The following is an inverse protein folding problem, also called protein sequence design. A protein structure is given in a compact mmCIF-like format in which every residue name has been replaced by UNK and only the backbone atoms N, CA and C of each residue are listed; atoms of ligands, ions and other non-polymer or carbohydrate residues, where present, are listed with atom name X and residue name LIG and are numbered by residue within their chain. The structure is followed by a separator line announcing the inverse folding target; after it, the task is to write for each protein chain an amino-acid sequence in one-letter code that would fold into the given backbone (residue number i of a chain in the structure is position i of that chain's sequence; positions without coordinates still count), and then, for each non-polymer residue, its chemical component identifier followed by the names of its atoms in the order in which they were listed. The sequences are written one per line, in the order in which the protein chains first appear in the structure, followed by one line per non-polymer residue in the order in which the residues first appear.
data_IF_112380120558
#
_entry.id   IF_112380120558
#
_cell.length_a   1.000
_cell.length_b   1.000
_cell.length_c   1.000
_cell.angle_alpha   90.00
_cell.angle_beta   90.00
_cell.angle_gamma   90.00
#
_symmetry.space_group_name_H-M   'P 1'
#
loop_
_entity.id
_entity.type
_entity.pdbx_description
1 polymer ?
#
# COMPACT_ATOMS: atom_id res chain seq x y z
N UNK A 1 21.73 -10.85 55.42
CA UNK A 1 20.05 -9.81 55.66
C UNK A 1 21.14 -8.09 55.77
N UNK A 2 20.92 -7.95 54.49
CA UNK A 2 20.96 -5.84 54.39
C UNK A 2 21.01 -5.77 52.84
N UNK A 3 20.06 -4.71 52.71
CA UNK A 3 20.08 -4.44 50.87
C UNK A 3 18.95 -3.97 50.41
N UNK A 4 18.36 -3.02 51.55
CA UNK A 4 17.09 -2.08 50.89
C UNK A 4 16.92 -0.92 50.94
N UNK A 5 16.55 -0.14 49.80
CA UNK A 5 16.93 1.35 50.18
C UNK A 5 17.92 2.18 49.26
N UNK A 6 17.18 2.52 48.05
CA UNK A 6 17.72 3.46 47.18
C UNK A 6 16.26 4.11 46.96
N UNK A 7 16.34 5.34 48.09
CA UNK A 7 14.99 6.25 47.66
C UNK A 7 15.45 6.93 46.64
N UNK A 8 14.60 6.77 45.31
CA UNK A 8 14.19 7.53 44.28
C UNK A 8 14.15 9.39 45.02
N UNK A 9 15.06 9.75 45.92
CA UNK A 9 14.19 11.39 45.93
C UNK A 9 13.95 12.36 44.60
N UNK A 10 12.17 12.64 44.65
CA UNK A 10 11.43 13.03 43.94
C UNK A 10 12.43 14.66 43.49
N UNK A 11 12.58 15.31 42.93
CA UNK A 11 13.23 16.41 42.89
C UNK A 11 11.60 17.84 43.14
N UNK A 12 11.78 17.51 44.12
CA UNK A 12 10.09 18.83 44.41
C UNK A 12 10.08 20.05 44.02
N UNK A 13 11.15 20.99 43.83
CA UNK A 13 11.61 21.88 43.21
C UNK A 13 11.16 21.49 41.83
N UNK A 14 12.02 21.02 41.41
CA UNK A 14 11.74 20.84 39.56
C UNK A 14 10.61 21.02 39.64
N UNK A 15 9.42 20.18 39.85
CA UNK A 15 8.25 19.80 40.23
C UNK A 15 7.54 21.16 39.90
N UNK A 16 7.32 21.95 41.10
CA UNK A 16 6.82 23.31 41.45
C UNK A 16 7.28 24.39 40.79
N UNK A 17 8.54 24.34 39.87
CA UNK A 17 9.20 25.78 38.81
C UNK A 17 8.57 25.28 37.34
N UNK A 18 8.08 23.73 36.99
CA UNK A 18 7.39 23.38 36.03
C UNK A 18 5.95 23.55 36.35
N UNK A 19 5.24 23.64 37.82
CA UNK A 19 3.90 23.40 37.71
C UNK A 19 3.43 25.57 37.54
N UNK A 20 4.56 26.29 38.09
CA UNK A 20 4.41 27.76 38.04
C UNK A 20 4.99 28.68 37.03
N UNK A 21 5.44 27.46 35.96
CA UNK A 21 5.58 27.95 35.05
C UNK A 21 4.47 27.91 33.70
N UNK A 22 3.07 26.96 34.41
CA UNK A 22 2.27 26.48 33.54
C UNK A 22 0.85 27.16 33.82
N UNK A 23 0.76 27.62 34.63
CA UNK A 23 0.07 28.27 35.98
C UNK A 23 -1.11 28.35 34.91
N UNK A 24 -0.87 28.95 33.77
CA UNK A 24 -2.04 30.00 33.11
C UNK A 24 -2.98 28.55 32.06
N UNK A 25 -2.44 27.19 31.57
CA UNK A 25 -2.75 26.06 30.81
C UNK A 25 -3.27 25.17 31.39
N UNK A 26 -3.35 24.65 32.98
CA UNK A 26 -3.76 23.79 33.56
C UNK A 26 -5.34 23.86 34.09
N UNK A 27 -6.47 23.55 33.50
CA UNK A 27 -7.58 23.58 34.58
C UNK A 27 -7.93 24.27 35.80
N UNK A 28 -8.61 24.24 36.31
CA UNK A 28 -7.97 24.82 38.22
C UNK A 28 -8.36 23.16 38.99
N UNK A 29 -9.25 22.71 38.47
CA UNK A 29 -9.39 21.22 38.74
C UNK A 29 -8.32 20.14 38.70
N UNK A 30 -7.31 20.62 37.91
CA UNK A 30 -6.01 19.63 37.60
C UNK A 30 -5.47 19.83 38.20
N UNK A 31 -5.16 21.65 38.59
CA UNK A 31 -4.14 22.17 39.33
C UNK A 31 -4.47 21.77 40.93
N UNK A 32 -5.46 21.64 41.40
CA UNK A 32 -5.94 21.72 42.49
C UNK A 32 -5.29 20.20 43.18
N UNK A 33 -5.76 19.27 42.47
CA UNK A 33 -5.29 17.75 42.69
C UNK A 33 -3.71 17.67 42.51
N UNK A 34 -3.26 18.20 41.74
CA UNK A 34 -1.97 18.37 41.63
C UNK A 34 -0.95 18.90 42.85
N UNK A 35 -1.51 20.22 43.41
CA UNK A 35 -1.30 20.87 44.43
C UNK A 35 -1.30 20.44 45.65
N UNK A 36 -2.40 19.58 46.09
CA UNK A 36 -2.71 19.37 47.19
C UNK A 36 -2.50 17.91 47.69
N UNK A 37 -1.50 17.64 46.34
CA UNK A 37 -0.79 16.07 46.61
C UNK A 37 0.66 16.09 46.34
N UNK A 38 1.39 16.67 45.95
CA UNK A 38 3.10 16.70 45.92
C UNK A 38 3.61 17.11 47.34
N UNK A 39 3.19 18.15 48.07
CA UNK A 39 3.53 18.76 49.14
C UNK A 39 3.46 16.93 50.73
N UNK A 40 3.00 16.01 50.34
CA UNK A 40 3.29 15.49 51.27
C UNK A 40 3.34 13.67 50.41
N UNK A 41 4.56 13.17 50.54
CA UNK A 41 4.36 11.79 50.12
C UNK A 41 4.59 10.78 50.35
N UNK A 42 3.91 10.78 51.99
CA UNK A 42 3.09 9.96 52.96
C UNK A 42 1.67 9.90 52.83
N UNK A 43 1.30 8.38 52.40
CA UNK A 43 -0.28 8.20 52.65
C UNK A 43 -0.96 8.03 51.17
N UNK A 44 -2.09 7.10 50.95
CA UNK A 44 -2.85 6.61 49.90
C UNK A 44 -3.30 7.39 48.95
N UNK A 45 -3.01 8.51 48.72
CA UNK A 45 -3.56 9.78 47.77
C UNK A 45 -2.50 9.66 46.20
N UNK A 46 -1.62 9.61 46.82
CA UNK A 46 -0.59 9.53 45.58
C UNK A 46 -0.97 8.02 44.73
N UNK A 47 -1.36 7.18 45.38
CA UNK A 47 -2.24 5.89 44.80
C UNK A 47 -3.42 6.37 43.97
N UNK A 48 -4.10 7.29 44.45
CA UNK A 48 -5.49 7.82 43.96
C UNK A 48 -5.01 9.00 42.48
N UNK A 49 -3.92 9.82 42.76
CA UNK A 49 -3.18 10.22 41.84
C UNK A 49 -2.77 9.35 40.59
N UNK A 50 -2.19 8.29 40.71
CA UNK A 50 -2.10 7.43 39.83
C UNK A 50 -3.37 6.55 39.52
N UNK A 51 -4.20 5.86 40.04
CA UNK A 51 -5.64 5.84 39.64
C UNK A 51 -6.52 6.38 39.28
N UNK A 52 -6.25 7.93 38.73
CA UNK A 52 -6.70 9.28 38.47
C UNK A 52 -5.94 9.47 37.22
N UNK A 53 -4.75 9.40 36.97
CA UNK A 53 -4.04 9.55 35.91
C UNK A 53 -4.33 8.32 34.65
N UNK A 54 -4.02 7.10 35.93
CA UNK A 54 -4.38 5.56 35.10
C UNK A 54 -4.49 4.50 36.13
N UNK A 55 -5.32 3.73 36.10
CA UNK A 55 -5.65 2.53 36.81
C UNK A 55 -4.33 1.35 36.58
N UNK A 56 -3.59 1.89 36.70
CA UNK A 56 -2.36 0.81 36.55
C UNK A 56 -1.93 0.66 37.78
N UNK A 57 -0.88 -0.60 38.20
CA UNK A 57 0.16 -0.50 39.04
C UNK A 57 0.57 0.36 40.06
N UNK A 58 0.93 1.00 41.23
CA UNK A 58 1.55 1.79 41.78
C UNK A 58 2.71 2.20 40.81
N UNK A 59 3.96 1.08 40.95
CA UNK A 59 5.21 1.00 40.25
C UNK A 59 5.01 1.51 38.76
N UNK A 60 4.03 1.36 37.91
CA UNK A 60 4.27 1.20 36.48
C UNK A 60 3.92 3.32 36.28
N UNK A 61 2.64 3.39 36.76
CA UNK A 61 2.29 4.97 36.84
C UNK A 61 3.15 5.79 37.54
N UNK A 62 4.10 5.46 38.80
CA UNK A 62 5.35 6.56 39.36
C UNK A 62 6.59 6.09 38.07
N UNK A 63 6.64 5.38 37.39
CA UNK A 63 7.85 5.50 36.32
C UNK A 63 7.60 6.09 35.40
N UNK A 64 5.75 6.10 35.06
CA UNK A 64 5.20 6.86 33.90
C UNK A 64 5.40 8.72 34.29
N UNK A 65 4.65 8.94 35.41
CA UNK A 65 4.54 10.24 35.53
C UNK A 65 6.09 10.78 36.21
N UNK A 66 6.88 10.18 36.91
CA UNK A 66 8.78 10.68 36.34
C UNK A 66 9.22 10.76 34.94
N UNK A 67 8.99 9.87 34.37
CA UNK A 67 9.07 10.12 32.79
C UNK A 67 8.67 11.59 32.37
N UNK A 68 7.67 11.78 32.46
CA UNK A 68 6.45 12.53 32.09
C UNK A 68 6.81 14.10 32.65
N UNK A 69 7.67 14.13 33.95
CA UNK A 69 7.24 14.92 34.76
C UNK A 69 9.21 15.69 34.63
N UNK A 70 9.79 14.81 34.54
CA UNK A 70 11.60 15.26 33.73
C UNK A 70 11.46 15.67 32.94
N UNK A 71 10.84 16.12 32.06
CA UNK A 71 10.97 16.84 30.42
C UNK A 71 9.44 17.72 29.99
N UNK A 72 9.89 18.60 31.14
CA UNK A 72 9.26 20.36 30.66
C UNK A 72 7.85 20.27 29.86
N UNK A 73 7.25 21.01 29.12
CA UNK A 73 6.09 21.39 28.72
C UNK A 73 4.88 20.17 28.23
N UNK A 74 5.96 19.09 27.56
CA UNK A 74 5.40 18.10 26.15
C UNK A 74 5.08 16.91 27.06
N UNK A 75 5.11 16.78 28.61
CA UNK A 75 4.88 15.64 29.03
C UNK A 75 3.39 15.32 29.45
N UNK A 76 2.69 16.84 29.99
CA UNK A 76 1.06 16.49 30.18
C UNK A 76 0.22 16.23 29.44
N UNK A 77 0.44 16.87 27.67
CA UNK A 77 -0.28 16.62 26.83
C UNK A 77 -0.36 14.33 26.67
N UNK A 78 1.03 14.18 26.25
CA UNK A 78 0.70 12.47 26.58
C UNK A 78 0.19 11.71 27.14
N UNK A 79 -0.31 12.53 28.80
CA UNK A 79 -0.92 12.14 29.71
C UNK A 79 -2.33 12.02 29.43
N UNK A 80 -2.60 13.48 28.78
CA UNK A 80 -4.29 14.23 28.65
C UNK A 80 -4.63 12.87 27.19
N UNK A 81 -3.28 12.36 26.15
CA UNK A 81 -4.06 11.50 25.11
C UNK A 81 -4.24 10.07 25.55
N UNK A 82 -3.51 9.54 26.44
CA UNK A 82 -3.43 8.22 27.17
C UNK A 82 -5.27 8.20 27.93
N UNK A 83 -5.12 9.58 28.80
CA UNK A 83 -6.38 9.25 29.54
C UNK A 83 -8.02 9.67 28.39
N UNK A 84 -7.65 10.28 27.48
CA UNK A 84 -8.80 10.35 26.28
C UNK A 84 -9.16 8.43 25.96
N UNK A 85 -7.71 8.14 25.27
CA UNK A 85 -8.03 6.47 25.22
C UNK A 85 -8.16 5.70 25.40
N UNK A 86 -7.69 5.55 26.86
CA UNK A 86 -8.14 4.96 28.32
C UNK A 86 -9.51 4.79 28.95
N UNK A 87 -10.45 5.74 28.74
CA UNK A 87 -11.63 6.29 28.91
C UNK A 87 -12.52 5.46 28.35
N UNK A 88 -13.00 4.74 29.11
CA UNK A 88 -14.33 3.76 28.34
C UNK A 88 -15.43 4.69 28.25
N UNK A 89 -16.16 4.52 27.23
CA UNK A 89 -17.61 4.84 27.19
C UNK A 89 -18.55 4.02 26.28
N UNK A 90 -19.76 4.67 26.93
CA UNK A 90 -20.51 3.51 26.18
C UNK A 90 -21.13 2.66 25.44
N UNK A 91 -20.42 3.43 23.76
CA UNK A 91 -20.22 2.51 22.79
C UNK A 91 -18.73 2.02 22.22
N UNK A 92 -18.21 2.24 23.13
CA UNK A 92 -16.57 1.88 22.80
C UNK A 92 -16.03 1.94 23.78
N UNK A 93 -15.05 0.25 23.29
CA UNK A 93 -13.84 -0.19 24.21
C UNK A 93 -12.73 0.65 24.54
N UNK A 94 -12.08 0.92 25.35
CA UNK A 94 -10.89 1.91 25.90
C UNK A 94 -9.78 1.06 24.62
N UNK A 95 -8.64 1.31 24.35
CA UNK A 95 -7.60 1.20 23.96
C UNK A 95 -6.66 0.37 25.16
N UNK A 96 -5.95 -0.58 25.09
CA UNK A 96 -5.73 -1.23 26.24
C UNK A 96 -4.42 -0.21 26.68
N UNK A 97 -4.45 -0.52 27.50
CA UNK A 97 -3.58 0.86 28.79
C UNK A 97 -2.02 0.38 28.56
N UNK A 98 -1.51 -0.70 28.39
CA UNK A 98 -0.33 -1.57 28.49
C UNK A 98 0.29 -1.18 27.04
N UNK A 99 -0.71 -0.96 26.03
CA UNK A 99 -0.20 -0.95 24.87
C UNK A 99 0.32 0.72 24.97
N UNK A 100 -0.58 1.85 25.38
CA UNK A 100 -0.53 3.11 25.31
C UNK A 100 0.55 3.60 26.21
N UNK A 101 0.90 2.87 27.11
CA UNK A 101 2.00 3.15 27.96
C UNK A 101 3.21 2.43 27.28
N UNK A 102 3.24 1.48 26.37
CA UNK A 102 4.43 1.16 25.54
C UNK A 102 4.92 1.72 24.30
N UNK A 103 3.49 2.53 23.84
CA UNK A 103 4.04 3.21 22.81
C UNK A 103 4.31 5.08 23.14
N UNK A 104 3.88 5.22 24.30
CA UNK A 104 4.46 7.03 25.01
C UNK A 104 5.65 6.32 25.64
N UNK A 105 6.23 5.61 26.46
CA UNK A 105 7.71 5.08 26.32
C UNK A 105 8.67 5.37 25.56
N UNK A 106 8.37 4.97 24.10
CA UNK A 106 9.00 4.76 23.14
C UNK A 106 9.02 6.00 21.68
N UNK A 107 7.73 6.78 22.34
CA UNK A 107 7.67 8.41 21.41
C UNK A 107 8.38 8.68 22.06
N UNK A 108 9.54 9.82 20.76
CA UNK A 108 10.23 11.09 20.93
C UNK A 108 9.45 12.03 21.62
N UNK A 109 10.47 13.03 22.13
CA UNK A 109 9.61 14.04 22.53
C UNK A 109 9.07 15.08 21.43
N UNK A 110 7.56 15.20 21.47
CA UNK A 110 7.05 16.19 20.70
C UNK A 110 7.17 17.94 20.75
N UNK A 111 6.48 18.26 19.85
CA UNK A 111 6.17 19.78 20.28
C UNK A 111 5.24 20.24 20.72
N UNK A 112 4.86 21.06 21.02
CA UNK A 112 3.86 21.67 21.57
C UNK A 112 2.99 21.80 20.68
N UNK A 113 3.13 22.37 19.77
CA UNK A 113 2.36 22.62 18.73
C UNK A 113 1.42 20.99 18.06
N UNK A 114 2.46 20.27 17.73
CA UNK A 114 2.08 18.72 17.45
C UNK A 114 0.67 18.07 18.59
N UNK A 115 1.40 18.49 19.84
CA UNK A 115 1.26 17.87 20.99
C UNK A 115 -1.15 18.64 20.91
N UNK A 116 -0.85 20.43 21.61
CA UNK A 116 -2.00 20.46 21.00
C UNK A 116 -3.15 19.72 20.06
N UNK A 117 -2.22 19.87 18.89
CA UNK A 117 -3.08 19.42 17.46
C UNK A 117 -4.00 17.96 17.80
N UNK A 118 -2.51 17.33 18.68
CA UNK A 118 -3.49 15.65 18.51
C UNK A 118 -4.45 15.75 19.93
N UNK A 119 -4.68 16.63 20.98
CA UNK A 119 -5.73 16.61 21.72
C UNK A 119 -6.54 17.06 21.50
N UNK A 120 -6.69 17.92 20.51
CA UNK A 120 -8.13 18.97 20.18
C UNK A 120 -8.57 18.18 19.01
N UNK A 121 -7.83 17.58 17.70
CA UNK A 121 -8.30 17.05 16.46
C UNK A 121 -8.48 15.55 16.71
N UNK A 122 -8.21 14.82 17.37
CA UNK A 122 -8.75 13.25 17.71
C UNK A 122 -10.08 13.23 18.34
N UNK A 123 -11.11 12.64 17.63
CA UNK A 123 -12.41 12.40 18.23
C UNK A 123 -12.63 10.97 17.54
N UNK A 124 -13.13 10.46 18.41
CA UNK A 124 -13.25 8.86 18.64
C UNK A 124 -14.09 7.93 17.19
N UNK A 125 -14.98 9.64 16.44
CA UNK A 125 -14.91 8.39 14.53
C UNK A 125 -13.45 8.51 14.31
N UNK A 126 -12.26 9.20 13.98
CA UNK A 126 -11.10 8.67 13.93
C UNK A 126 -10.70 7.36 14.47
N UNK A 127 -10.92 7.05 15.90
CA UNK A 127 -10.25 5.66 16.75
C UNK A 127 -11.69 5.29 15.67
N UNK A 128 -12.36 4.70 15.39
CA UNK A 128 -13.37 3.88 14.70
C UNK A 128 -13.22 3.87 13.36
N UNK A 129 -12.34 4.08 12.37
CA UNK A 129 -12.00 4.43 11.33
C UNK A 129 -10.79 3.29 11.33
N UNK A 130 -9.96 3.89 11.99
CA UNK A 130 -8.38 2.91 12.57
C UNK A 130 -8.55 1.58 12.71
N UNK A 131 -10.08 1.56 13.51
CA UNK A 131 -10.20 0.08 14.35
C UNK A 131 -10.65 -0.98 13.58
N UNK A 132 -11.36 -0.28 12.54
CA UNK A 132 -11.80 -1.30 11.02
C UNK A 132 -10.48 -1.99 10.98
N UNK A 133 -9.61 -1.72 10.67
CA UNK A 133 -8.40 -1.76 10.31
C UNK A 133 -7.20 -2.16 10.98
N UNK A 134 -6.71 -1.78 11.95
CA UNK A 134 -5.40 -2.17 12.93
C UNK A 134 -6.12 -2.39 14.44
N UNK A 135 -5.16 -3.12 15.02
CA UNK A 135 -5.34 -3.35 16.87
C UNK A 135 -4.95 -2.10 17.44
N UNK A 136 -5.72 -2.42 18.41
CA UNK A 136 -5.35 -1.22 19.55
C UNK A 136 -3.92 -0.87 19.98
N UNK A 137 -3.41 -1.53 19.86
CA UNK A 137 -1.57 -1.84 19.98
C UNK A 137 -0.78 -1.09 18.63
N UNK A 138 -1.41 -1.59 17.61
CA UNK A 138 -0.52 -0.76 16.10
C UNK A 138 -1.30 0.93 16.35
N UNK A 139 -2.49 0.92 16.52
CA UNK A 139 -3.34 2.63 16.53
C UNK A 139 -2.37 3.30 17.29
N UNK A 140 -2.34 2.91 18.86
CA UNK A 140 -0.91 3.44 20.40
C UNK A 140 -0.30 3.85 19.64
N UNK A 141 0.84 2.89 18.51
CA UNK A 141 2.22 3.55 18.13
C UNK A 141 1.81 4.64 17.35
N UNK A 142 1.04 4.47 16.26
CA UNK A 142 0.63 5.28 15.04
C UNK A 142 0.08 6.59 16.21
N UNK A 143 -0.74 6.78 16.68
CA UNK A 143 -1.33 7.79 17.76
C UNK A 143 0.18 8.74 18.52
N UNK A 144 1.33 7.80 19.15
CA UNK A 144 2.28 8.64 19.10
C UNK A 144 3.71 8.72 18.40
N UNK A 145 3.36 9.00 17.18
CA UNK A 145 4.36 9.46 15.89
C UNK A 145 4.52 10.96 15.84
N UNK A 146 5.29 11.75 15.58
CA UNK A 146 5.65 13.27 15.32
C UNK A 146 5.03 13.80 13.84
N UNK A 147 4.06 13.02 13.22
CA UNK A 147 3.61 13.32 11.93
C UNK A 147 1.79 13.46 12.21
N UNK A 148 1.92 13.63 13.20
CA UNK A 148 0.03 13.91 13.63
C UNK A 148 -0.26 15.17 12.95
N UNK A 149 -0.15 15.88 12.91
CA UNK A 149 -0.51 16.92 11.64
C UNK A 149 -1.03 16.68 10.67
N UNK A 150 -0.83 15.38 10.08
CA UNK A 150 -2.06 14.76 9.45
C UNK A 150 -3.24 13.88 9.14
N UNK A 151 -3.40 14.38 10.87
CA UNK A 151 -4.75 13.41 11.19
C UNK A 151 -5.75 13.42 10.73
N UNK A 152 -6.56 14.82 10.86
CA UNK A 152 -7.71 15.03 10.35
C UNK A 152 -8.07 15.07 8.62
N UNK A 153 -7.12 15.38 8.11
CA UNK A 153 -7.04 15.14 6.33
C UNK A 153 -7.17 13.40 6.02
N UNK A 154 -6.36 12.90 7.12
CA UNK A 154 -6.33 11.19 6.90
C UNK A 154 -7.68 10.72 7.24
N UNK A 155 -8.45 11.26 8.13
CA UNK A 155 -9.27 10.84 8.81
C UNK A 155 -10.40 11.19 7.71
N UNK A 156 -11.03 12.09 7.39
CA UNK A 156 -11.70 12.95 6.21
C UNK A 156 -11.68 12.11 5.02
N UNK A 157 -10.06 11.95 4.55
CA UNK A 157 -10.23 11.17 3.54
C UNK A 157 -10.88 9.80 3.81
N UNK A 158 -10.33 9.26 4.52
CA UNK A 158 -10.61 7.65 4.68
C UNK A 158 -12.57 7.38 5.16
N UNK A 159 -12.93 8.43 5.66
CA UNK A 159 -14.53 8.52 6.12
C UNK A 159 -15.08 9.07 4.09
N UNK A 160 -14.53 9.69 3.69
CA UNK A 160 -14.41 9.77 1.78
C UNK A 160 -15.02 8.51 1.62
N UNK A 161 -13.89 7.70 1.34
CA UNK A 161 -13.08 6.66 0.81
C UNK A 161 -14.79 5.67 1.25
N UNK A 162 -14.64 5.32 2.84
CA UNK A 162 -15.94 4.66 3.25
C UNK A 162 -17.24 5.23 2.66
N UNK A 163 -17.54 6.43 2.35
CA UNK A 163 -18.95 6.54 1.51
C UNK A 163 -19.09 6.32 0.10
N UNK A 164 -18.00 5.86 -0.21
CA UNK A 164 -18.09 5.73 -1.10
C UNK A 164 -18.27 4.13 -1.72
N UNK A 165 -18.39 3.44 -0.49
CA UNK A 165 -18.87 1.44 0.11
C UNK A 165 -17.29 0.93 -0.57
N UNK A 166 -16.47 1.69 -0.35
CA UNK A 166 -15.04 1.10 -0.81
C UNK A 166 -14.25 0.56 0.71
N UNK A 167 -13.94 -0.83 1.15
CA UNK A 167 -13.18 -1.11 2.45
C UNK A 167 -11.77 -0.65 2.11
N UNK A 168 -10.96 -0.78 3.55
CA UNK A 168 -10.19 0.31 3.74
C UNK A 168 -8.83 -1.11 3.71
N UNK A 169 -8.71 -1.47 3.07
CA UNK A 169 -8.03 -2.94 2.47
C UNK A 169 -7.14 -2.41 1.84
N UNK A 170 -6.83 -1.54 1.18
CA UNK A 170 -5.65 -0.80 0.34
C UNK A 170 -4.77 -0.21 1.36
N UNK A 171 -5.14 -0.26 2.30
CA UNK A 171 -4.38 0.59 3.69
C UNK A 171 -3.22 -0.55 4.04
N UNK A 172 -1.73 -0.01 4.13
CA UNK A 172 -0.97 -1.10 4.54
C UNK A 172 -1.13 -1.58 6.18
N UNK A 173 -1.08 -3.12 5.96
CA UNK A 173 -0.92 -4.40 7.16
C UNK A 173 -0.46 -3.67 8.32
N UNK A 174 0.38 -2.93 8.27
CA UNK A 174 2.05 -3.06 9.15
C UNK A 174 2.12 -1.31 8.91
N UNK A 175 1.62 -0.15 9.03
CA UNK A 175 1.92 0.87 9.36
C UNK A 175 2.72 1.33 9.52
N UNK A 176 4.06 2.28 9.63
CA UNK A 176 4.97 2.72 10.38
C UNK A 176 4.94 3.53 11.60
N UNK A 177 4.12 4.70 10.77
CA UNK A 177 3.89 6.12 11.10
C UNK A 177 2.68 6.42 10.61
N UNK A 178 1.56 7.73 11.31
CA UNK A 178 0.72 8.22 10.28
C UNK A 178 0.72 8.65 9.12
N UNK A 179 1.82 9.06 8.89
CA UNK A 179 1.99 9.52 7.44
C UNK A 179 1.63 8.85 6.60
N UNK A 180 2.37 6.97 6.74
CA UNK A 180 2.51 5.70 5.90
C UNK A 180 0.34 5.58 5.37
N UNK A 181 -0.17 5.80 6.63
CA UNK A 181 -1.77 6.00 6.15
C UNK A 181 -2.27 6.91 5.57
N UNK A 182 -1.92 8.06 5.91
CA UNK A 182 -2.01 9.22 4.84
C UNK A 182 -1.73 9.63 3.37
N UNK A 183 -0.37 8.87 3.51
CA UNK A 183 0.00 8.82 1.55
C UNK A 183 -0.34 7.66 0.98
N UNK A 184 -1.05 6.47 1.98
CA UNK A 184 -2.01 5.47 1.60
C UNK A 184 -3.35 5.97 0.88
N UNK A 185 -4.28 7.10 1.95
CA UNK A 185 -5.22 7.47 1.60
C UNK A 185 -5.20 8.42 0.35
N UNK A 186 -4.44 9.28 0.64
CA UNK A 186 -4.04 10.52 -0.35
C UNK A 186 -3.94 9.60 -1.35
N UNK A 187 -2.72 8.47 -1.94
CA UNK A 187 -3.51 7.97 -3.22
C UNK A 187 -4.72 7.54 -3.58
N UNK A 188 -5.05 6.94 -2.71
CA UNK A 188 -6.47 6.04 -3.16
C UNK A 188 -7.79 7.07 -3.45
N UNK A 189 -7.75 8.09 -2.79
CA UNK A 189 -8.78 9.37 -3.14
C UNK A 189 -8.65 9.42 -4.48
N UNK A 190 -7.61 9.29 -5.43
CA UNK A 190 -7.67 9.28 -6.71
C UNK A 190 -8.87 8.58 -7.27
N UNK A 191 -8.93 7.68 -6.78
CA UNK A 191 -9.98 6.90 -7.50
C UNK A 191 -11.41 7.04 -6.59
N UNK A 192 -11.51 7.24 -5.96
CA UNK A 192 -12.82 7.65 -5.14
C UNK A 192 -13.61 8.43 -6.05
N UNK A 193 -15.07 7.96 -6.65
CA UNK A 193 -15.81 8.43 -7.33
C UNK A 193 -15.54 8.22 -9.06
N UNK A 194 -14.56 7.39 -9.16
CA UNK A 194 -13.70 6.80 -10.58
C UNK A 194 -14.46 5.33 -10.50
N UNK A 195 -14.79 5.06 -11.44
CA UNK A 195 -15.73 4.19 -12.07
C UNK A 195 -14.31 3.07 -12.67
N UNK A 196 -14.05 1.56 -12.03
CA UNK A 196 -13.40 0.48 -12.52
C UNK A 196 -13.92 0.03 -13.57
N UNK A 197 -13.54 -0.44 -14.24
CA UNK A 197 -13.51 -1.21 -15.27
C UNK A 197 -12.37 -2.27 -16.00
N UNK A 198 -12.82 -3.37 -16.74
CA UNK A 198 -11.81 -4.36 -16.39
C UNK A 198 -10.93 -3.69 -18.20
N UNK A 199 -9.72 -4.10 -18.44
CA UNK A 199 -9.16 -3.62 -19.43
C UNK A 199 -9.17 -4.66 -20.38
N UNK A 200 -9.08 -4.09 -21.90
CA UNK A 200 -9.00 -4.94 -23.09
C UNK A 200 -7.68 -5.27 -23.74
N UNK A 201 -6.83 -5.99 -22.55
CA UNK A 201 -5.25 -6.30 -22.43
C UNK A 201 -5.55 -7.44 -23.66
N UNK A 202 -4.25 -7.58 -24.64
CA UNK A 202 -4.57 -8.28 -25.88
C UNK A 202 -4.07 -9.84 -24.81
N UNK A 203 -4.50 -10.97 -25.38
CA UNK A 203 -4.67 -12.41 -24.76
C UNK A 203 -3.06 -12.72 -24.96
N UNK A 204 -2.33 -12.52 -25.92
CA UNK A 204 -0.93 -12.73 -26.33
C UNK A 204 0.18 -11.64 -25.14
N UNK A 205 -0.17 -10.47 -24.56
CA UNK A 205 0.17 -9.99 -23.81
C UNK A 205 0.04 -10.44 -22.29
N UNK A 206 -1.48 -10.74 -22.44
CA UNK A 206 -1.65 -11.35 -20.60
C UNK A 206 -0.50 -12.76 -20.32
N UNK A 207 -0.28 -13.45 -20.72
CA UNK A 207 0.47 -14.55 -20.97
C UNK A 207 2.31 -14.14 -20.38
N UNK A 208 2.22 -12.70 -20.60
CA UNK A 208 3.75 -12.08 -19.37
C UNK A 208 3.53 -11.88 -18.39
N UNK A 209 2.36 -11.71 -17.50
CA UNK A 209 2.00 -11.27 -16.57
C UNK A 209 2.49 -12.33 -15.40
N UNK A 210 3.70 -12.02 -14.33
CA UNK A 210 4.74 -12.60 -14.13
C UNK A 210 6.04 -13.16 -14.28
N UNK A 211 6.12 -13.01 -15.77
CA UNK A 211 7.23 -13.42 -16.44
C UNK A 211 8.44 -12.46 -15.87
N UNK A 212 9.56 -13.29 -15.96
CA UNK A 212 11.43 -12.16 -15.32
C UNK A 212 11.96 -11.80 -16.80
N UNK A 213 12.07 -10.97 -16.65
CA UNK A 213 13.24 -10.62 -17.78
C UNK A 213 14.22 -11.07 -17.51
N UNK A 214 15.00 -11.85 -18.36
CA UNK A 214 16.03 -12.60 -18.55
C UNK A 214 17.69 -11.85 -18.08
N UNK A 215 18.60 -12.29 -16.71
CA UNK A 215 20.18 -11.76 -16.38
C UNK A 215 19.61 -10.35 -16.13
N UNK A 216 18.30 -9.93 -15.82
CA UNK A 216 17.26 -8.81 -14.57
C UNK A 216 16.60 -9.70 -13.27
N UNK A 217 16.55 -8.27 -12.48
CA UNK A 217 15.81 -8.52 -11.31
C UNK A 217 14.38 -7.99 -11.43
N UNK A 218 14.08 -7.47 -12.96
CA UNK A 218 12.77 -6.96 -13.69
C UNK A 218 11.70 -8.36 -13.87
N UNK A 219 10.62 -7.95 -13.43
CA UNK A 219 9.14 -8.65 -13.66
C UNK A 219 8.06 -7.93 -13.98
N UNK A 220 7.35 -8.76 -15.36
CA UNK A 220 6.13 -7.59 -15.94
C UNK A 220 5.38 -8.11 -15.29
N UNK A 221 4.25 -6.83 -15.29
CA UNK A 221 3.07 -6.72 -14.64
C UNK A 221 2.22 -6.53 -15.60
N UNK A 222 1.00 -7.05 -15.81
CA UNK A 222 0.01 -6.93 -16.45
C UNK A 222 -1.25 -6.39 -16.29
N UNK A 223 -1.19 -4.85 -16.11
CA UNK A 223 -2.67 -4.60 -15.40
C UNK A 223 -4.11 -4.84 -16.11
N UNK A 224 -4.88 -5.27 -15.51
CA UNK A 224 -6.37 -5.83 -15.64
C UNK A 224 -7.44 -4.70 -15.43
N UNK A 225 -7.51 -3.81 -14.35
CA UNK A 225 -8.61 -3.33 -14.67
C UNK A 225 -7.81 -1.86 -14.73
N UNK A 226 -9.01 -0.94 -14.85
CA UNK A 226 -8.62 1.08 -14.82
C UNK A 226 -7.58 1.44 -13.60
N UNK A 227 -7.98 0.82 -12.27
CA UNK A 227 -7.54 1.07 -11.16
C UNK A 227 -5.99 0.21 -10.93
N UNK A 228 -5.75 -0.56 -11.77
CA UNK A 228 -4.23 -1.19 -11.66
C UNK A 228 -3.46 0.20 -12.77
N UNK A 229 -4.16 0.53 -13.87
CA UNK A 229 -3.42 1.65 -14.50
C UNK A 229 -3.05 3.20 -13.59
N UNK A 230 -4.34 2.94 -12.65
CA UNK A 230 -3.89 4.48 -11.74
C UNK A 230 -2.97 3.92 -10.69
N UNK A 231 -2.90 3.05 -10.34
CA UNK A 231 -2.05 2.37 -9.18
C UNK A 231 -0.26 2.63 -10.20
N UNK A 232 -0.38 1.95 -11.41
CA UNK A 232 0.67 1.97 -12.15
C UNK A 232 1.42 3.14 -12.47
N UNK A 233 0.45 3.93 -12.59
CA UNK A 233 0.69 5.66 -12.92
C UNK A 233 1.43 6.21 -11.55
N UNK A 234 0.24 6.06 -10.54
CA UNK A 234 0.93 6.72 -9.31
C UNK A 234 2.30 6.48 -8.81
N UNK A 235 2.65 5.06 -9.07
CA UNK A 235 4.26 4.54 -8.62
C UNK A 235 5.39 5.08 -9.48
N UNK A 236 4.83 5.36 -10.57
CA UNK A 236 5.57 5.81 -11.72
C UNK A 236 5.59 7.62 -11.57
N UNK A 237 4.64 8.35 -10.46
CA UNK A 237 4.57 9.34 -10.86
C UNK A 237 3.89 10.08 -12.18
N UNK A 238 3.15 9.24 -12.79
CA UNK A 238 2.55 9.42 -14.16
C UNK A 238 0.98 9.09 -14.99
N UNK A 239 0.54 10.04 -15.77
CA UNK A 239 -0.24 9.74 -16.27
C UNK A 239 -1.23 8.33 -16.77
N UNK A 240 -0.80 7.67 -16.54
CA UNK A 240 -1.10 6.05 -17.23
C UNK A 240 -2.93 6.05 -16.90
N UNK A 241 -3.09 6.12 -15.49
CA UNK A 241 -4.32 5.72 -15.05
C UNK A 241 -5.66 6.90 -15.57
N UNK A 242 -5.27 7.90 -16.07
CA UNK A 242 -5.91 9.53 -15.68
C UNK A 242 -6.61 9.41 -17.23
N UNK A 243 -7.42 8.91 -17.76
CA UNK A 243 -7.53 9.34 -19.21
C UNK A 243 -7.31 8.29 -20.42
N UNK A 244 -6.48 9.18 -21.69
CA UNK A 244 -6.57 8.44 -22.61
C UNK A 244 -5.99 7.08 -22.36
N UNK A 245 -4.87 6.65 -21.92
CA UNK A 245 -4.78 5.26 -21.87
C UNK A 245 -5.28 4.15 -21.29
N UNK A 246 -6.26 4.21 -19.85
CA UNK A 246 -7.46 3.53 -19.44
C UNK A 246 -8.15 3.16 -20.64
N UNK A 247 -8.62 4.08 -21.00
CA UNK A 247 -9.82 4.22 -22.41
C UNK A 247 -9.41 3.44 -23.97
N UNK A 248 -7.85 3.87 -23.98
CA UNK A 248 -7.36 3.04 -25.49
C UNK A 248 -6.85 1.78 -25.01
N UNK A 249 -6.84 1.01 -23.72
CA UNK A 249 -6.69 -0.02 -23.30
C UNK A 249 -8.11 -0.95 -23.31
N UNK A 250 -8.79 0.13 -22.63
CA UNK A 250 -10.06 -0.51 -22.56
C UNK A 250 -10.71 -0.88 -23.99
N UNK A 251 -10.74 -0.34 -24.67
CA UNK A 251 -11.43 -0.22 -26.54
C UNK A 251 -10.18 -0.84 -27.48
N UNK A 252 -9.12 -1.71 -26.70
CA UNK A 252 -8.65 -2.37 -27.78
C UNK A 252 -7.67 -2.07 -28.24
N UNK A 253 -7.58 -0.60 -28.16
CA UNK A 253 -6.50 0.28 -29.56
C UNK A 253 -4.78 -0.07 -29.28
N UNK A 254 -4.33 -0.69 -27.82
CA UNK A 254 -3.16 -0.67 -27.33
C UNK A 254 -3.32 -1.66 -26.06
N UNK A 255 -2.16 -2.81 -25.56
CA UNK A 255 -2.10 -2.96 -24.64
C UNK A 255 -0.92 -1.65 -23.76
N UNK A 256 -1.06 -2.23 -22.43
CA UNK A 256 0.33 -1.72 -21.60
C UNK A 256 0.28 -2.71 -20.74
N UNK A 257 2.18 -2.58 -20.29
CA UNK A 257 2.00 -3.60 -19.33
C UNK A 257 3.31 -2.77 -18.27
N UNK A 258 3.62 -2.80 -16.80
CA UNK A 258 4.47 -2.25 -15.79
C UNK A 258 5.46 -3.62 -15.97
N UNK A 259 6.86 -2.43 -15.70
CA UNK A 259 8.42 -3.46 -15.61
C UNK A 259 8.69 -2.95 -14.11
N UNK A 260 8.61 -4.48 -13.24
CA UNK A 260 9.12 -3.78 -11.97
C UNK A 260 9.74 -4.40 -11.43
N UNK A 261 10.61 -3.65 -10.25
CA UNK A 261 12.02 -4.26 -9.44
C UNK A 261 11.87 -4.54 -7.97
N UNK A 262 12.63 -5.29 -7.49
CA UNK A 262 12.29 -5.09 -5.90
C UNK A 262 11.23 -3.88 -4.74
N UNK A 263 11.52 -2.96 -5.51
CA UNK A 263 11.09 -1.99 -4.81
C UNK A 263 9.45 -1.00 -5.45
N UNK A 264 9.53 -1.43 -6.93
CA UNK A 264 8.20 -1.04 -7.39
C UNK A 264 8.09 -0.95 -8.33
N UNK A 265 6.92 -0.45 -9.42
CA UNK A 265 6.94 -0.11 -10.47
C UNK A 265 8.69 0.93 -10.92
N UNK A 266 8.83 0.47 -12.11
CA UNK A 266 10.25 1.23 -12.56
C UNK A 266 9.63 1.82 -14.28
N UNK A 267 9.14 1.01 -14.99
CA UNK A 267 8.05 1.80 -16.60
C UNK A 267 7.29 1.21 -16.19
N UNK A 268 6.67 1.69 -17.38
CA UNK A 268 5.49 1.98 -17.98
C UNK A 268 5.40 1.92 -19.58
N UNK A 269 5.39 0.73 -20.01
CA UNK A 269 5.45 0.28 -21.45
C UNK A 269 4.08 -0.18 -22.41
N UNK A 270 3.84 0.96 -23.34
CA UNK A 270 2.57 0.88 -24.55
C UNK A 270 2.84 -0.53 -25.42
N UNK A 271 1.92 -1.63 -25.54
CA UNK A 271 2.02 -1.63 -27.06
C UNK A 271 1.27 -1.38 -27.76
N UNK A 272 1.67 -0.94 -28.80
CA UNK A 272 0.71 -0.71 -29.87
C UNK A 272 0.83 -1.54 -30.61
N UNK A 273 -0.17 -2.14 -31.71
CA UNK A 273 -0.02 -3.12 -32.23
C UNK A 273 0.99 -3.93 -32.76
N UNK A 274 2.10 -2.78 -33.12
CA UNK A 274 3.18 -3.40 -33.83
C UNK A 274 4.75 -2.43 -33.35
N UNK A 275 4.63 -1.89 -32.47
CA UNK A 275 5.65 -1.36 -31.58
C UNK A 275 5.81 -1.11 -29.83
N UNK A 276 7.06 -1.76 -29.53
CA UNK A 276 7.05 -1.59 -28.48
C UNK A 276 7.03 0.42 -28.03
N UNK A 277 6.21 0.87 -27.65
CA UNK A 277 5.69 2.40 -27.53
C UNK A 277 6.29 2.38 -26.45
N UNK A 278 6.77 3.28 -26.03
CA UNK A 278 6.92 4.08 -24.57
C UNK A 278 5.40 4.42 -24.09
N UNK A 279 4.78 4.22 -23.10
CA UNK A 279 3.50 5.16 -22.66
C UNK A 279 4.07 6.77 -22.42
N UNK A 280 3.67 7.02 -24.06
CA UNK A 280 4.06 8.39 -24.03
C UNK A 280 3.23 9.49 -23.01
N UNK A 281 3.71 10.20 -22.22
CA UNK A 281 2.75 11.37 -21.76
C UNK A 281 3.23 12.35 -21.09
N UNK A 282 2.56 13.35 -20.61
CA UNK A 282 3.16 14.27 -19.98
C UNK A 282 4.20 14.12 -18.38
N UNK A 283 5.43 14.38 -18.75
CA UNK A 283 6.04 13.81 -17.61
C UNK A 283 7.64 12.41 -18.08
N UNK A 284 7.23 12.44 -19.82
CA UNK A 284 8.57 11.44 -20.38
C UNK A 284 9.90 12.71 -20.30
N UNK A 285 10.56 12.62 -18.89
CA UNK A 285 11.59 13.35 -18.75
C UNK A 285 12.72 12.09 -19.36
N UNK A 286 13.97 12.45 -20.14
CA UNK A 286 14.66 11.52 -20.33
C UNK A 286 15.44 10.48 -19.32
N UNK A 287 15.55 11.00 -18.32
CA UNK A 287 15.97 10.24 -17.34
C UNK A 287 14.43 9.02 -17.22
N UNK A 288 13.72 9.12 -17.23
CA UNK A 288 12.50 7.94 -17.05
C UNK A 288 12.27 7.28 -18.38
N UNK A 289 12.61 7.27 -19.19
CA UNK A 289 12.82 6.46 -20.35
C UNK A 289 13.59 4.98 -20.18
N UNK A 290 12.93 3.99 -20.24
CA UNK A 290 13.66 2.48 -20.00
C UNK A 290 14.61 2.60 -20.85
N UNK A 291 15.80 2.26 -20.47
CA UNK A 291 17.03 1.34 -20.50
C UNK A 291 16.74 0.65 -21.88
N UNK A 292 17.42 1.11 -23.09
CA UNK A 292 17.54 0.27 -24.44
C UNK A 292 17.87 -0.74 -24.31
N UNK A 293 18.74 -1.70 -23.47
CA UNK A 293 18.94 -3.39 -22.91
C UNK A 293 17.55 -3.86 -21.83
N UNK A 294 16.59 -3.15 -21.27
CA UNK A 294 15.34 -3.23 -21.01
C UNK A 294 14.05 -3.67 -22.20
N UNK A 295 14.51 -2.51 -23.34
CA UNK A 295 13.39 -2.64 -23.94
C UNK A 295 13.97 -4.15 -25.29
N UNK A 296 15.19 -4.25 -25.34
CA UNK A 296 15.76 -5.37 -26.37
C UNK A 296 15.47 -6.56 -25.41
N UNK A 297 15.32 -6.82 -23.81
CA UNK A 297 15.16 -7.61 -23.17
C UNK A 297 13.74 -8.02 -22.96
N UNK A 298 12.49 -7.10 -23.51
CA UNK A 298 11.22 -7.07 -23.23
C UNK A 298 11.03 -7.76 -25.06
N UNK A 299 11.60 -7.13 -25.86
CA UNK A 299 11.44 -7.22 -27.36
C UNK A 299 11.83 -8.90 -27.39
N UNK A 300 12.81 -9.76 -26.79
CA UNK A 300 12.96 -11.20 -27.06
C UNK A 300 12.33 -11.84 -26.46
N UNK A 301 11.93 -11.64 -25.27
CA UNK A 301 11.13 -12.54 -23.88
C UNK A 301 9.47 -12.56 -24.82
N UNK A 302 8.77 -11.70 -25.64
CA UNK A 302 7.96 -11.57 -26.38
C UNK A 302 8.05 -12.69 -27.90
N UNK A 303 9.34 -12.06 -28.87
CA UNK A 303 9.68 -13.05 -29.84
C UNK A 303 10.47 -14.11 -29.58
N UNK A 304 10.50 -14.23 -28.30
CA UNK A 304 11.42 -15.97 -28.25
C UNK A 304 10.11 -17.22 -28.84
N UNK A 305 10.98 -18.14 -29.61
CA UNK A 305 10.24 -19.32 -29.86
C UNK A 305 9.62 -20.20 -28.42
N UNK A 306 8.53 -20.52 -28.64
CA UNK A 306 8.05 -21.06 -27.79
C UNK A 306 8.35 -22.36 -26.75
N UNK A 307 9.05 -22.75 -25.77
CA UNK A 307 9.82 -23.81 -24.92
C UNK A 307 9.09 -25.18 -24.00
N UNK A 308 7.72 -24.16 -23.90
CA UNK A 308 7.10 -25.06 -22.81
C UNK A 308 5.58 -24.73 -23.12
N UNK A 309 4.47 -25.58 -22.69
CA UNK A 309 3.33 -25.64 -23.62
C UNK A 309 2.80 -24.52 -23.30
N UNK A 310 3.29 -23.81 -21.71
CA UNK A 310 2.52 -22.83 -20.89
C UNK A 310 2.67 -21.51 -21.71
N UNK A 311 3.70 -21.52 -22.90
CA UNK A 311 4.02 -20.51 -23.88
C UNK A 311 2.85 -20.10 -24.76
N UNK A 312 2.37 -20.90 -24.83
CA UNK A 312 1.12 -20.92 -25.66
C UNK A 312 -0.50 -20.32 -25.38
N UNK A 313 -1.02 -19.72 -25.96
CA UNK A 313 -2.43 -19.40 -26.03
C UNK A 313 -3.53 -20.62 -26.26
N UNK A 314 -4.03 -20.79 -25.27
CA UNK A 314 -5.23 -21.86 -25.56
C UNK A 314 -6.11 -21.89 -26.85
N UNK A 315 -6.10 -23.16 -27.25
CA UNK A 315 -7.78 -22.79 -28.47
C UNK A 315 -8.24 -24.30 -27.61
N UNK A 316 -9.66 -23.45 -27.18
CA UNK A 316 -10.38 -24.23 -26.58
C UNK A 316 -11.46 -24.89 -27.28
N UNK A 317 -11.23 -24.59 -28.43
CA UNK A 317 -12.55 -25.04 -29.65
C UNK A 317 -11.89 -26.18 -30.39
N UNK A 318 -10.99 -26.61 -30.19
CA UNK A 318 -10.28 -27.85 -30.93
C UNK A 318 -9.86 -28.95 -30.14
N UNK A 319 -10.34 -29.96 -30.05
CA UNK A 319 -9.73 -31.39 -29.70
C UNK A 319 -8.66 -31.92 -30.04
N UNK A 320 -7.59 -30.84 -31.01
CA UNK A 320 -6.27 -31.42 -31.75
C UNK A 320 -5.60 -30.80 -31.79
N UNK A 321 -5.77 -29.14 -31.45
CA UNK A 321 -5.30 -28.02 -31.67
C UNK A 321 -5.22 -27.49 -30.04
N UNK A 322 -4.14 -27.25 -29.21
CA UNK A 322 -4.37 -27.17 -27.87
C UNK A 322 -4.31 -25.64 -27.93
N UNK A 323 -2.67 -25.61 -28.63
CA UNK A 323 -2.80 -23.46 -28.85
C UNK A 323 -1.76 -23.10 -30.01
N UNK A 324 -1.15 -21.59 -29.57
CA UNK A 324 -0.89 -20.88 -30.70
C UNK A 324 0.50 -20.15 -30.03
N UNK A 325 1.07 -19.81 -30.81
CA UNK A 325 1.94 -18.37 -30.48
C UNK A 325 2.75 -18.25 -31.56
N UNK A 326 3.10 -17.01 -31.83
CA UNK A 326 3.37 -16.23 -33.18
C UNK A 326 4.97 -15.28 -32.56
N UNK A 327 5.46 -16.14 -33.24
CA UNK A 327 6.55 -14.93 -33.41
C UNK A 327 7.45 -14.22 -34.71
N UNK A 328 7.00 -13.02 -34.56
CA UNK A 328 7.49 -12.45 -35.76
C UNK A 328 7.53 -12.93 -37.31
N UNK A 329 6.79 -13.49 -37.78
CA UNK A 329 6.20 -13.84 -38.75
C UNK A 329 5.87 -15.30 -38.45
N UNK A 330 6.14 -15.82 -38.17
CA UNK A 330 6.11 -17.73 -37.56
C UNK A 330 5.15 -17.68 -36.79
N UNK A 331 4.29 -18.13 -36.86
CA UNK A 331 2.90 -18.81 -36.23
C UNK A 331 3.22 -20.58 -35.76
N UNK A 332 3.55 -20.85 -34.51
CA UNK A 332 3.64 -21.82 -33.56
C UNK A 332 2.37 -22.43 -33.30
N UNK A 333 1.91 -23.92 -33.71
CA UNK A 333 0.93 -24.43 -33.34
C UNK A 333 1.01 -25.48 -32.08
N UNK A 334 0.56 -25.94 -30.94
CA UNK A 334 0.61 -26.60 -30.13
C UNK A 334 -0.41 -27.53 -30.61
N UNK A 335 -0.14 -29.07 -30.80
CA UNK A 335 -1.05 -29.89 -31.17
C UNK A 335 -1.30 -31.13 -30.13
N UNK A 336 -1.91 -32.01 -29.93
CA UNK A 336 -2.32 -33.25 -28.97
C UNK A 336 -0.65 -33.96 -29.04
N UNK A 337 -0.09 -34.44 -27.70
CA UNK A 337 0.87 -34.76 -27.15
C UNK A 337 2.09 -33.99 -26.92
N UNK A 338 1.71 -32.34 -27.08
CA UNK A 338 2.08 -31.61 -26.79
C UNK A 338 3.60 -31.33 -28.20
N UNK A 339 2.69 -31.77 -29.53
CA UNK A 339 3.27 -31.65 -30.67
C UNK A 339 3.56 -30.29 -31.14
N UNK A 340 4.84 -30.03 -31.65
CA UNK A 340 4.79 -28.08 -31.90
C UNK A 340 5.59 -28.37 -33.50
N UNK A 341 4.44 -27.30 -34.26
CA UNK A 341 4.85 -27.11 -35.70
C UNK A 341 4.92 -25.71 -35.76
N UNK A 342 6.04 -25.56 -36.70
CA UNK A 342 5.90 -23.61 -37.17
C UNK A 342 5.85 -23.92 -38.14
N UNK A 343 4.51 -22.60 -38.47
CA UNK A 343 3.94 -22.43 -39.97
C UNK A 343 4.94 -21.12 -40.08
N UNK A 344 5.04 -20.98 -41.59
CA UNK A 344 6.46 -19.84 -41.89
C UNK A 344 5.79 -19.17 -42.61
N UNK A 345 5.95 -17.84 -42.37
CA UNK A 345 5.69 -16.79 -43.41
C UNK A 345 3.92 -16.38 -42.70
N UNK A 346 3.49 -16.25 -41.81
CA UNK A 346 2.52 -15.92 -41.65
C UNK A 346 2.16 -14.54 -41.51
N UNK A 347 1.57 -13.94 -42.39
CA UNK A 347 1.51 -12.41 -42.31
C UNK A 347 0.59 -12.06 -41.27
N UNK A 348 0.84 -10.85 -40.43
CA UNK A 348 0.59 -10.23 -39.17
C UNK A 348 -0.57 -10.04 -39.37
N UNK A 349 -1.77 -9.30 -40.17
CA UNK A 349 -3.19 -9.45 -40.60
C UNK A 349 -4.14 -10.91 -40.41
N UNK A 350 -3.04 -11.57 -40.66
CA UNK A 350 -3.67 -13.46 -40.39
C UNK A 350 -4.13 -13.78 -39.28
N UNK A 351 -2.55 -13.32 -38.26
CA UNK A 351 -2.72 -13.89 -37.42
C UNK A 351 -3.76 -12.97 -36.31
N UNK A 352 -3.95 -11.65 -36.77
CA UNK A 352 -4.70 -11.16 -36.20
C UNK A 352 -6.34 -10.83 -36.45
N UNK A 353 -6.76 -11.58 -37.37
CA UNK A 353 -7.62 -12.14 -37.76
C UNK A 353 -7.69 -13.37 -36.57
N UNK A 354 -6.63 -14.45 -36.82
CA UNK A 354 -7.13 -15.58 -35.71
C UNK A 354 -6.71 -15.17 -34.47
N UNK A 355 -6.42 -14.12 -33.80
CA UNK A 355 -6.32 -13.39 -32.07
C UNK A 355 -7.82 -12.97 -31.94
N UNK A 356 -9.03 -12.57 -33.19
CA UNK A 356 -9.80 -11.65 -33.22
C UNK A 356 -10.86 -12.99 -33.52
N UNK A 357 -10.67 -14.45 -33.77
CA UNK A 357 -11.95 -15.17 -34.17
C UNK A 357 -12.53 -15.73 -32.85
N UNK A 358 -13.66 -16.26 -33.32
CA UNK A 358 -14.45 -16.71 -32.61
C UNK A 358 -14.69 -18.31 -32.39
N UNK A 359 -14.05 -18.52 -33.53
CA UNK A 359 -13.85 -20.05 -33.68
C UNK A 359 -12.07 -20.40 -33.74
N UNK A 360 -10.91 -20.37 -32.58
CA UNK A 360 -9.67 -20.11 -33.41
C UNK A 360 -9.32 -21.50 -34.45
N UNK A 361 -10.04 -22.58 -33.54
CA UNK A 361 -9.36 -23.99 -34.78
C UNK A 361 -10.00 -23.94 -35.64
N UNK A 362 -11.25 -23.54 -36.05
CA UNK A 362 -11.88 -23.42 -37.48
C UNK A 362 -10.94 -22.91 -38.30
N UNK A 363 -10.58 -21.53 -37.97
CA UNK A 363 -9.76 -20.50 -38.37
C UNK A 363 -8.39 -21.36 -39.21
N UNK A 364 -7.42 -22.05 -37.89
CA UNK A 364 -6.27 -22.40 -38.53
C UNK A 364 -6.68 -23.30 -39.11
N UNK A 365 -7.42 -24.09 -39.52
CA UNK A 365 -7.72 -25.47 -39.89
C UNK A 365 -7.96 -25.09 -41.60
N UNK A 366 -8.94 -23.83 -41.64
CA UNK A 366 -9.50 -23.61 -43.35
C UNK A 366 -8.47 -22.47 -43.95
N UNK A 367 -7.57 -21.77 -42.61
CA UNK A 367 -6.88 -20.50 -43.43
C UNK A 367 -5.52 -20.90 -43.31
N UNK A 368 -5.11 -21.14 -41.89
CA UNK A 368 -3.28 -21.76 -41.92
C UNK A 368 -3.18 -22.65 -42.61
N UNK A 369 -3.64 -23.51 -42.20
CA UNK A 369 -3.07 -25.43 -42.13
C UNK A 369 -3.02 -25.59 -44.10
N UNK A 370 -3.93 -24.47 -44.85
CA UNK A 370 -4.08 -24.33 -46.56
C UNK A 370 -3.27 -23.57 -47.31
N UNK A 371 -3.13 -22.47 -46.59
CA UNK A 371 -1.86 -21.27 -47.14
C UNK A 371 -0.49 -21.05 -46.93
N UNK A 372 -0.31 -21.65 -45.95
CA UNK A 372 1.41 -21.65 -45.16
C UNK A 372 2.15 -23.20 -45.25
N UNK A 373 3.38 -23.13 -45.61
CA UNK A 373 4.10 -24.20 -45.04
C UNK A 373 4.58 -24.59 -43.88
N UNK A 374 4.57 -25.43 -43.41
CA UNK A 374 5.06 -25.69 -42.16
C UNK A 374 6.05 -26.85 -41.44
N UNK A 375 6.73 -27.13 -40.76
CA UNK A 375 7.41 -27.74 -39.90
C UNK A 375 7.19 -28.33 -38.63
N UNK A 376 7.54 -29.59 -38.55
CA UNK A 376 7.14 -30.21 -36.95
C UNK A 376 8.51 -29.68 -36.20
N UNK A 377 8.90 -29.26 -34.95
CA UNK A 377 9.85 -28.52 -35.08
C UNK A 377 10.35 -29.00 -33.50
N UNK A 378 9.35 -29.94 -32.92
CA UNK A 378 9.60 -30.94 -31.42
C UNK A 378 8.34 -31.63 -31.15
N UNK A 379 8.23 -31.97 -29.74
CA UNK A 379 8.02 -31.95 -28.96
C UNK A 379 8.07 -31.58 -27.34
N UNK A 380 7.27 -30.93 -27.04
CA UNK A 380 7.17 -30.42 -24.83
C UNK A 380 7.41 -31.32 -24.61
N UNK A 381 8.02 -31.04 -23.45
CA UNK A 381 7.89 -31.89 -21.94
C UNK A 381 6.53 -31.38 -21.45
#
# INVERSE_FOLDING_TARGET
MNGLGKHFMIDQKAIQESINRHYERIDSKTLDAIESHIISPSEPNFLGLTEWAFGFSSKQALNIIKQCTQVGDVDVVKLKLIKMLSAKRTSQPAINRDHLFNACTRSPNLTEKTERLRTQQLTYKILDLLRCRYSDSRIAKILFTPDIECLIDTADMLEVIKRHGKDLDFLPKKPKSLQDIHNKAQRFMSKVGQTDFCLNQREDILLYDGKKLDGTDYVIRVPKTHHDLIDLGEDLCFCIGNGTYSHGVRDGEYSIVGIFDKKGAVYGIQFSRYRILEAQGFGNLWENKPDANVLLKLRNTLTEAPKMPDDFLPITDSSWIHGYRYDNKDLYLLLGDNIVYQYFGVEEEVYEELLNHEVKGRFVNQVIKRNYSCERIGQLN
#
